data_IF_753033611838
#
_entry.id   IF_753033611838
#
_cell.length_a   1.000
_cell.length_b   1.000
_cell.length_c   1.000
_cell.angle_alpha   90.00
_cell.angle_beta   90.00
_cell.angle_gamma   90.00
#
_symmetry.space_group_name_H-M   'P 1'
#
loop_
_entity.id
_entity.type
_entity.pdbx_description
1 polymer ?
#
# COMPACT_ATOMS: atom_id res chain seq x y z
N UNK A 1 -5.40 4.76 18.35
CA UNK A 1 -4.52 4.38 17.69
C UNK A 1 -5.01 4.49 16.20
N UNK A 2 -4.06 5.36 15.29
CA UNK A 2 -4.90 5.26 14.21
C UNK A 2 -4.88 3.82 13.37
N UNK A 3 -5.84 3.67 12.66
CA UNK A 3 -5.99 2.28 11.89
C UNK A 3 -4.41 2.01 11.02
N UNK A 4 -3.76 2.85 10.50
CA UNK A 4 -2.34 2.89 10.12
C UNK A 4 -1.25 2.79 10.17
N UNK A 5 -1.26 2.27 11.78
CA UNK A 5 -0.08 1.99 12.69
C UNK A 5 -0.32 0.29 12.30
N UNK A 6 -1.19 -0.15 12.23
CA UNK A 6 -1.30 -1.83 12.06
C UNK A 6 -1.06 -1.92 10.63
N UNK A 7 -1.33 -1.86 9.39
CA UNK A 7 -1.22 -1.94 8.27
C UNK A 7 -0.01 -1.85 8.19
N UNK A 8 0.59 -1.12 8.05
CA UNK A 8 2.17 -0.89 7.48
C UNK A 8 3.21 -1.50 8.03
N UNK A 9 2.93 -1.79 9.57
CA UNK A 9 4.13 -2.54 10.12
C UNK A 9 4.06 -4.05 9.61
N UNK A 10 2.69 -4.35 9.24
CA UNK A 10 2.92 -6.49 9.13
C UNK A 10 3.22 -6.24 7.07
N UNK A 11 2.67 -5.29 6.60
CA UNK A 11 3.47 -5.29 5.12
C UNK A 11 4.74 -5.02 4.97
N UNK A 12 5.79 -4.28 5.86
CA UNK A 12 7.11 -3.78 5.91
C UNK A 12 7.96 -5.15 6.15
N UNK A 13 7.40 -6.31 6.86
CA UNK A 13 7.78 -7.19 7.06
C UNK A 13 7.93 -8.10 6.23
N UNK A 14 6.82 -8.21 5.52
CA UNK A 14 6.15 -9.29 4.61
C UNK A 14 7.08 -9.57 3.23
N UNK A 15 6.80 -10.28 2.49
CA UNK A 15 7.26 -10.80 0.92
C UNK A 15 6.79 -9.37 -0.50
N UNK A 16 7.60 -8.75 -0.67
CA UNK A 16 6.92 -7.96 -1.89
C UNK A 16 5.98 -8.12 -2.70
N UNK A 17 5.37 -10.08 -2.37
CA UNK A 17 4.27 -10.49 -3.35
C UNK A 17 2.93 -10.32 -2.63
N UNK A 18 3.18 -10.61 -1.36
CA UNK A 18 2.23 -10.10 -0.70
C UNK A 18 1.74 -8.97 -0.11
N UNK A 19 2.82 -8.13 -0.68
CA UNK A 19 2.64 -6.58 -0.24
C UNK A 19 1.59 -5.94 -1.65
N UNK A 20 2.05 -6.57 -2.33
CA UNK A 20 1.56 -6.10 -3.93
C UNK A 20 -0.01 -6.73 -3.88
N UNK A 21 -0.51 -8.19 -3.24
CA UNK A 21 -1.59 -8.49 -3.12
C UNK A 21 -2.69 -7.81 -1.95
N UNK A 22 -2.34 -7.47 -1.00
CA UNK A 22 -2.55 -6.31 -0.15
C UNK A 22 -3.41 -5.03 -0.70
N UNK A 23 -1.69 -4.59 -1.65
CA UNK A 23 -1.91 -2.95 -2.36
C UNK A 23 -3.18 -3.12 -3.19
N UNK A 24 -3.61 -4.20 -4.14
CA UNK A 24 -4.93 -4.72 -5.00
C UNK A 24 -6.20 -4.89 -4.22
N UNK A 25 -5.81 -5.48 -3.32
CA UNK A 25 -7.57 -5.30 -2.07
C UNK A 25 -7.71 -3.93 -1.36
N UNK A 26 -7.01 -3.64 -1.38
CA UNK A 26 -7.08 -2.14 0.04
C UNK A 26 -7.58 -1.08 -1.08
N UNK A 27 -8.77 -0.84 -0.36
CA UNK A 27 -9.55 0.45 -0.82
C UNK A 27 -9.49 2.22 -0.01
N UNK A 28 -8.65 2.12 1.37
CA UNK A 28 -8.15 3.48 1.89
C UNK A 28 -7.18 3.83 0.92
N UNK A 29 -7.44 4.84 -0.07
CA UNK A 29 -6.86 5.91 -0.72
C UNK A 29 -5.29 6.60 0.52
N UNK A 30 -6.17 6.77 1.61
CA UNK A 30 -5.01 7.47 2.51
C UNK A 30 -3.59 6.23 2.93
N UNK A 31 -4.13 5.34 2.67
CA UNK A 31 -3.01 4.47 3.39
C UNK A 31 -2.40 4.26 2.09
N UNK A 32 -3.27 3.67 0.80
CA UNK A 32 -2.19 3.33 -0.52
C UNK A 32 -1.42 4.68 -0.82
N UNK A 33 -1.92 6.21 -0.82
CA UNK A 33 -0.67 6.89 -0.70
C UNK A 33 0.72 6.61 0.14
N UNK A 34 0.77 6.36 1.73
CA UNK A 34 1.54 6.48 2.63
C UNK A 34 2.05 4.93 1.74
N UNK A 35 1.76 4.02 1.06
CA UNK A 35 2.79 3.21 0.72
C UNK A 35 3.40 3.36 -0.66
N UNK A 36 2.88 4.39 -1.37
CA UNK A 36 3.44 5.09 -2.61
C UNK A 36 4.24 5.73 -2.41
N UNK A 37 4.70 6.30 -1.38
CA UNK A 37 5.81 7.13 -0.73
C UNK A 37 6.88 6.22 0.67
N UNK A 38 6.30 4.89 1.18
CA UNK A 38 7.22 4.61 2.17
C UNK A 38 7.35 3.00 1.96
N UNK A 39 6.88 2.64 1.04
CA UNK A 39 7.26 1.24 0.73
C UNK A 39 8.66 1.15 0.31
N UNK A 40 9.65 -0.34 0.80
CA UNK A 40 10.99 -0.02 0.05
C UNK A 40 10.94 -0.17 -1.13
N UNK A 41 9.63 -1.66 -1.89
CA UNK A 41 9.58 -2.03 -3.36
C UNK A 41 9.57 -1.06 -4.19
N UNK A 42 9.84 -0.61 -5.06
CA UNK A 42 9.39 -0.20 -6.47
C UNK A 42 8.01 -0.70 -6.96
N UNK A 43 7.70 -1.39 -7.17
CA UNK A 43 6.77 -2.35 -8.09
C UNK A 43 5.78 -1.72 -6.78
N UNK A 44 5.75 -2.09 -5.53
CA UNK A 44 4.89 -1.87 -4.10
C UNK A 44 4.30 -0.84 -4.47
N UNK A 45 5.20 0.63 -4.46
CA UNK A 45 5.44 1.45 -4.53
C UNK A 45 3.91 2.36 -5.73
N UNK A 46 4.60 1.60 -6.76
CA UNK A 46 4.15 2.12 -8.40
C UNK A 46 2.80 1.57 -8.06
N UNK A 47 2.21 0.06 -8.02
CA UNK A 47 1.10 -0.06 -8.15
C UNK A 47 0.06 0.31 -6.91
N UNK A 48 0.86 1.00 -5.59
CA UNK A 48 -0.16 1.65 -4.75
C UNK A 48 -0.45 3.17 -5.13
N UNK A 49 0.33 3.64 -6.49
CA UNK A 49 0.32 4.93 -6.93
C UNK A 49 -1.15 4.72 -7.94
N UNK A 50 -1.07 3.47 -8.57
CA UNK A 50 -1.77 3.17 -9.83
C UNK A 50 -3.20 3.10 -9.12
N UNK A 51 -3.44 2.39 -7.90
CA UNK A 51 -4.60 2.05 -7.22
C UNK A 51 -5.06 3.17 -6.56
N UNK A 52 -4.43 4.25 -6.09
CA UNK A 52 -4.75 5.19 -5.40
C UNK A 52 -5.82 6.09 -6.83
N UNK A 53 -4.99 5.96 -8.29
CA UNK A 53 -6.03 6.95 -9.34
C UNK A 53 -7.10 6.52 -9.68
N UNK A 54 -6.75 4.70 -9.38
CA UNK A 54 -8.08 4.01 -9.65
C UNK A 54 -9.35 4.26 -8.91
N UNK A 55 -9.09 4.68 -7.86
CA UNK A 55 -10.09 4.40 -6.44
C UNK A 55 -10.37 6.26 -6.59
N UNK A 56 -9.90 6.95 -7.23
CA UNK A 56 -10.19 8.54 -7.40
C UNK A 56 -11.11 8.70 -8.82
N UNK A 57 -11.34 8.07 -9.71
CA UNK A 57 -12.06 7.70 -10.97
C UNK A 57 -13.27 7.02 -10.37
#
# INVERSE_FOLDING_TARGET
MKFSDFFLPKIARSNPKVRKEAVRSEVNAELLKQVAEKDADQEVRELARQRVTELRV
#
